data_IF_834232292338
#
_entry.id   IF_834232292338
#
_cell.length_a   1.000
_cell.length_b   1.000
_cell.length_c   1.000
_cell.angle_alpha   90.00
_cell.angle_beta   90.00
_cell.angle_gamma   90.00
#
_symmetry.space_group_name_H-M   'P 1'
#
loop_
_entity.id
_entity.type
_entity.pdbx_description
1 polymer ?
#
# COMPACT_ATOMS: atom_id res chain seq x y z
N UNK A 1 10.58 16.69 22.05
CA UNK A 1 9.66 15.83 21.32
C UNK A 1 9.74 15.72 19.74
N UNK A 2 9.78 17.08 18.92
CA UNK A 2 10.27 17.17 17.77
C UNK A 2 11.60 17.06 17.68
N UNK A 3 12.85 16.86 17.80
CA UNK A 3 14.05 17.09 17.55
C UNK A 3 14.40 14.95 17.61
N UNK A 4 13.57 14.21 18.75
CA UNK A 4 14.20 12.86 18.83
C UNK A 4 13.83 12.55 17.65
N UNK A 5 12.22 13.05 17.04
CA UNK A 5 11.68 12.33 15.81
C UNK A 5 12.64 12.74 14.91
N UNK A 6 13.03 13.57 14.59
CA UNK A 6 13.85 14.15 13.60
C UNK A 6 15.07 13.53 12.99
N UNK A 7 15.63 13.23 14.40
CA UNK A 7 17.05 12.06 14.14
C UNK A 7 16.81 11.04 14.35
N UNK A 8 15.38 10.48 14.44
CA UNK A 8 15.14 9.00 14.38
C UNK A 8 14.75 9.11 13.29
N UNK A 9 14.67 9.95 12.26
CA UNK A 9 14.42 10.23 10.69
C UNK A 9 15.26 9.98 9.66
N UNK A 10 16.91 11.09 10.43
CA UNK A 10 17.81 11.04 9.64
C UNK A 10 18.05 9.58 9.56
N UNK A 11 18.73 8.94 10.81
CA UNK A 11 18.90 7.45 11.31
C UNK A 11 18.41 6.25 10.19
N UNK A 12 16.78 6.25 9.76
CA UNK A 12 16.00 5.83 9.75
C UNK A 12 16.52 5.97 7.70
N UNK A 13 16.58 7.09 7.51
CA UNK A 13 16.55 7.35 6.02
C UNK A 13 18.21 6.82 5.43
N UNK A 14 18.67 6.97 6.58
CA UNK A 14 20.10 5.89 5.82
C UNK A 14 20.14 4.62 5.77
N UNK A 15 19.49 4.14 6.31
CA UNK A 15 19.11 2.24 6.45
C UNK A 15 17.89 2.51 5.06
N UNK A 16 17.17 3.16 4.42
CA UNK A 16 16.48 3.19 3.04
C UNK A 16 17.41 2.46 1.71
N UNK A 17 18.06 2.54 1.72
CA UNK A 17 18.78 2.41 0.12
C UNK A 17 19.24 0.38 0.35
N UNK A 18 19.45 0.30 2.12
CA UNK A 18 19.67 -1.28 1.82
C UNK A 18 17.96 -2.08 1.97
N UNK A 19 16.87 -1.65 2.20
CA UNK A 19 15.72 -2.07 2.33
C UNK A 19 15.45 -2.35 0.85
N UNK A 20 15.59 -0.79 0.06
CA UNK A 20 14.92 -0.55 -1.29
C UNK A 20 15.94 -1.96 -1.79
N UNK A 21 17.15 -2.44 -1.87
CA UNK A 21 18.17 -3.20 -2.19
C UNK A 21 17.99 -4.07 -2.10
N UNK A 22 17.21 -4.74 -0.79
CA UNK A 22 16.62 -6.09 -0.58
C UNK A 22 15.36 -6.50 -1.42
N UNK A 23 14.51 -5.49 -0.99
CA UNK A 23 12.85 -5.52 -1.18
C UNK A 23 12.32 -5.77 -2.83
N UNK A 24 13.88 -5.15 -3.68
CA UNK A 24 13.75 -5.21 -5.02
C UNK A 24 13.98 -6.13 -5.67
N UNK A 25 14.60 -7.23 -5.12
CA UNK A 25 14.94 -8.29 -4.87
C UNK A 25 13.36 -9.35 -5.34
N UNK A 26 12.74 -9.10 -4.91
CA UNK A 26 11.63 -9.89 -4.73
C UNK A 26 10.56 -9.26 -6.19
N UNK A 27 9.72 -10.03 -6.56
CA UNK A 27 8.38 -10.23 -7.33
C UNK A 27 7.67 -9.46 -6.75
N UNK A 28 6.49 -8.50 -7.20
CA UNK A 28 5.18 -8.64 -6.85
C UNK A 28 4.40 -9.34 -6.84
N UNK A 29 3.47 -9.79 -6.20
CA UNK A 29 2.60 -10.96 -5.96
C UNK A 29 1.10 -10.13 -6.47
N UNK A 30 1.29 -11.27 -7.90
CA UNK A 30 -0.40 -10.76 -8.67
C UNK A 30 -1.45 -10.98 -7.54
N UNK A 31 -2.50 -10.38 -7.28
CA UNK A 31 -4.09 -10.84 -6.84
C UNK A 31 -4.94 -10.90 -8.03
N UNK A 32 -5.70 -12.41 -8.02
CA UNK A 32 -6.61 -12.17 -8.97
C UNK A 32 -8.04 -11.52 -7.83
N UNK A 33 -9.38 -11.48 -9.04
CA UNK A 33 -9.90 -10.72 -8.29
C UNK A 33 -10.93 -11.90 -7.14
N UNK A 34 -10.85 -12.87 -7.60
CA UNK A 34 -11.37 -13.94 -6.70
C UNK A 34 -10.73 -14.06 -5.12
N UNK A 35 -9.02 -13.65 -5.26
CA UNK A 35 -8.14 -13.77 -3.91
C UNK A 35 -9.01 -12.64 -3.01
N UNK A 36 -9.12 -11.50 -3.58
CA UNK A 36 -9.52 -10.09 -3.28
C UNK A 36 -11.08 -10.41 -3.03
N UNK A 37 -11.74 -10.61 -3.39
CA UNK A 37 -13.66 -11.27 -2.28
C UNK A 37 -13.26 -12.21 -1.43
N UNK A 38 -12.53 -13.10 -1.52
CA UNK A 38 -12.33 -14.38 -0.84
C UNK A 38 -11.16 -13.64 0.68
N UNK A 39 -10.70 -12.81 0.52
CA UNK A 39 -9.88 -11.82 1.73
C UNK A 39 -10.96 -11.42 2.25
N UNK A 40 -12.22 -10.57 1.74
CA UNK A 40 -13.12 -9.71 2.78
C UNK A 40 -13.92 -10.28 3.14
N UNK A 41 -14.42 -12.08 2.59
CA UNK A 41 -15.64 -12.60 3.19
C UNK A 41 -15.27 -13.13 4.53
N UNK A 42 -14.20 -13.40 5.16
CA UNK A 42 -13.86 -14.02 6.31
C UNK A 42 -13.78 -12.38 7.66
N UNK A 43 -14.20 -13.60 8.86
CA UNK A 43 -13.93 -13.29 10.17
C UNK A 43 -12.25 -12.60 10.85
N UNK A 44 -11.34 -13.10 9.62
CA UNK A 44 -9.81 -13.05 10.40
C UNK A 44 -9.10 -11.94 8.90
N UNK A 45 -9.79 -11.30 8.69
CA UNK A 45 -9.56 -10.08 7.17
C UNK A 45 -8.14 -9.40 7.63
N UNK A 46 -8.68 -8.68 9.23
CA UNK A 46 -7.30 -7.83 9.31
C UNK A 46 -5.52 -8.38 9.99
N UNK A 47 -5.54 -9.70 10.44
CA UNK A 47 -4.73 -10.37 11.07
C UNK A 47 -4.01 -10.72 9.34
N UNK A 48 -4.73 -11.33 8.79
CA UNK A 48 -4.51 -12.05 7.16
C UNK A 48 -3.62 -10.97 6.25
N UNK A 49 -4.56 -9.64 6.36
CA UNK A 49 -4.06 -8.70 5.32
C UNK A 49 -3.33 -8.15 6.08
N UNK A 50 -2.90 -7.80 7.06
CA UNK A 50 -1.50 -7.26 8.00
C UNK A 50 -0.66 -8.16 7.85
N UNK A 51 -0.41 -9.20 7.75
CA UNK A 51 0.79 -10.11 8.23
C UNK A 51 1.00 -10.57 6.01
N UNK A 52 0.41 -10.10 5.24
CA UNK A 52 0.09 -10.38 3.74
C UNK A 52 0.78 -8.87 3.47
N UNK A 53 0.28 -7.44 3.99
CA UNK A 53 0.86 -6.22 3.25
C UNK A 53 1.77 -5.98 4.33
N UNK A 54 2.36 -6.02 5.25
CA UNK A 54 3.16 -5.84 5.75
C UNK A 54 5.03 -6.11 4.76
N UNK A 55 4.57 -7.10 4.18
CA UNK A 55 5.62 -8.04 3.28
C UNK A 55 5.51 -7.56 1.83
N UNK A 56 4.16 -7.36 1.26
CA UNK A 56 3.94 -7.18 -0.01
C UNK A 56 4.34 -5.78 -0.48
N UNK A 57 3.55 -4.94 0.06
CA UNK A 57 3.73 -3.37 0.29
C UNK A 57 5.24 -2.96 -0.16
N UNK A 58 6.13 -3.48 0.89
CA UNK A 58 7.82 -3.21 1.01
C UNK A 58 8.16 -3.47 -0.48
N UNK A 59 7.95 -4.67 -1.01
CA UNK A 59 7.81 -5.49 -2.42
C UNK A 59 7.80 -4.37 -3.42
N UNK A 60 6.91 -4.17 -3.23
CA UNK A 60 5.87 -3.15 -4.41
C UNK A 60 6.94 -1.96 -4.55
N UNK A 61 6.94 -1.24 -3.40
CA UNK A 61 7.41 0.36 -3.43
C UNK A 61 8.97 0.20 -3.59
N UNK A 62 9.88 -0.80 -3.44
CA UNK A 62 11.43 -0.66 -3.75
C UNK A 62 11.06 -1.26 -5.18
N UNK A 63 10.59 -2.34 -5.94
CA UNK A 63 10.65 -2.16 -7.14
C UNK A 63 10.24 -0.94 -8.02
N UNK A 64 8.94 -0.51 -7.39
CA UNK A 64 9.02 1.25 -8.11
C UNK A 64 10.10 2.04 -7.63
N UNK A 65 10.54 2.05 -6.78
CA UNK A 65 11.61 3.11 -6.28
C UNK A 65 13.04 2.75 -7.80
N UNK A 66 13.51 1.04 -7.42
CA UNK A 66 14.06 1.25 -8.68
C UNK A 66 13.98 1.59 -10.14
N UNK A 67 12.44 1.68 -10.74
CA UNK A 67 11.75 1.66 -11.86
C UNK A 67 12.32 3.07 -11.79
N UNK A 68 12.15 4.08 -11.15
CA UNK A 68 11.79 5.58 -11.04
C UNK A 68 13.64 5.94 -11.12
N UNK A 69 14.82 5.24 -10.56
CA UNK A 69 16.07 5.33 -10.37
C UNK A 69 16.73 5.12 -12.19
N UNK A 70 15.87 4.31 -12.61
CA UNK A 70 16.29 4.11 -13.98
C UNK A 70 15.96 5.22 -15.20
N UNK A 71 14.93 6.25 -14.69
CA UNK A 71 14.42 7.44 -15.63
C UNK A 71 16.26 8.33 -15.55
N UNK A 72 16.00 8.54 -17.03
CA UNK A 72 17.20 9.65 -17.44
C UNK A 72 17.44 10.69 -16.30
N UNK A 73 18.86 10.74 -16.15
CA UNK A 73 19.05 11.52 -14.93
C UNK A 73 18.60 13.57 -14.85
N UNK A 74 18.22 14.22 -16.44
CA UNK A 74 17.23 15.42 -16.20
C UNK A 74 16.03 15.14 -15.85
N UNK A 75 15.33 13.60 -16.04
CA UNK A 75 14.41 14.10 -15.58
C UNK A 75 14.00 13.57 -13.77
N UNK A 76 14.98 12.90 -13.59
CA UNK A 76 15.47 12.80 -11.78
C UNK A 76 15.94 13.70 -11.17
N UNK A 77 16.76 14.44 -12.00
CA UNK A 77 16.57 15.90 -11.76
C UNK A 77 15.49 16.88 -11.04
N UNK A 78 14.80 16.63 -12.05
CA UNK A 78 13.62 17.68 -11.37
C UNK A 78 12.94 17.61 -10.43
N UNK A 79 12.53 19.20 -9.71
CA UNK A 79 12.13 19.00 -7.98
C UNK A 79 10.57 18.12 -7.69
N UNK A 80 9.83 18.09 -8.73
CA UNK A 80 8.69 17.21 -8.29
C UNK A 80 9.27 16.04 -8.25
N UNK A 81 9.98 15.25 -9.36
CA UNK A 81 10.23 13.84 -9.16
C UNK A 81 10.88 13.44 -8.08
N UNK A 82 11.78 14.40 -7.57
CA UNK A 82 12.67 13.96 -6.55
C UNK A 82 11.68 14.16 -5.32
N UNK A 83 10.60 15.09 -5.49
CA UNK A 83 9.55 15.04 -3.93
C UNK A 83 8.70 13.97 -4.13
N UNK A 84 8.23 13.26 -5.11
CA UNK A 84 8.04 12.02 -5.46
C UNK A 84 8.53 10.80 -4.88
N UNK A 85 10.11 10.60 -5.27
CA UNK A 85 10.70 9.73 -4.35
C UNK A 85 10.80 9.85 -2.79
N UNK A 86 10.88 11.33 -2.25
CA UNK A 86 11.03 11.37 -1.21
C UNK A 86 9.35 10.88 -0.43
N UNK A 87 8.34 10.56 -1.30
CA UNK A 87 7.39 10.22 -0.53
C UNK A 87 7.18 8.94 -0.47
N UNK A 88 7.71 8.55 -1.77
CA UNK A 88 8.05 6.51 -1.21
C UNK A 88 8.92 6.39 -0.63
N UNK A 89 10.33 7.10 -0.25
CA UNK A 89 11.26 6.41 0.66
C UNK A 89 10.34 6.47 2.12
N UNK A 90 9.49 7.29 2.47
CA UNK A 90 9.35 7.82 3.51
C UNK A 90 8.17 6.85 4.01
N UNK A 91 7.33 6.24 2.87
CA UNK A 91 6.24 5.34 3.09
C UNK A 91 6.97 3.99 3.13
N UNK A 92 7.75 3.50 2.39
CA UNK A 92 8.75 2.66 3.08
C UNK A 92 9.25 2.02 4.21
N UNK A 93 9.63 3.15 5.15
CA UNK A 93 10.21 3.57 6.31
C UNK A 93 9.37 3.34 7.26
N UNK A 94 7.75 3.79 7.03
CA UNK A 94 6.55 3.92 7.89
C UNK A 94 5.95 2.30 7.74
N UNK A 95 6.20 1.64 6.66
CA UNK A 95 6.14 0.52 6.68
C UNK A 95 6.93 -0.70 7.79
N UNK A 96 8.46 -0.76 7.47
CA UNK A 96 9.04 -0.82 7.83
C UNK A 96 9.18 -1.02 9.51
N UNK A 97 8.61 -0.24 9.94
CA UNK A 97 8.34 -0.35 11.60
C UNK A 97 7.48 -1.36 12.26
N UNK A 98 6.57 -1.99 11.31
CA UNK A 98 5.98 -3.23 11.37
C UNK A 98 6.27 -4.76 10.84
N UNK A 99 7.69 -4.93 10.46
CA UNK A 99 8.21 -5.75 10.21
C UNK A 99 8.04 -7.48 11.02
N UNK A 100 8.41 -6.48 12.07
CA UNK A 100 8.71 -7.72 12.93
C UNK A 100 7.69 -7.48 14.38
N UNK A 101 6.71 -7.00 14.04
CA UNK A 101 5.24 -6.61 14.76
C UNK A 101 4.81 -7.48 15.13
N UNK A 102 4.50 -8.02 16.36
CA UNK A 102 3.33 -9.07 16.86
C UNK A 102 1.54 -9.42 16.21
N UNK A 103 1.24 -9.92 15.12
CA UNK A 103 0.16 -9.83 14.52
C UNK A 103 -0.94 -9.91 15.41
N UNK A 104 -0.56 -10.47 16.19
CA UNK A 104 -2.02 -10.86 17.82
C UNK A 104 -2.12 -9.63 18.25
N UNK A 105 -0.92 -8.61 18.22
CA UNK A 105 -1.33 -7.01 19.46
C UNK A 105 -2.32 -6.51 18.35
N UNK A 106 -3.44 -5.96 19.22
CA UNK A 106 -4.88 -5.16 18.50
C UNK A 106 -4.24 -3.76 18.32
N UNK A 107 -3.12 -3.51 18.84
CA UNK A 107 -2.40 -2.02 18.93
C UNK A 107 -1.56 -2.19 17.38
N UNK A 108 -0.86 -2.68 17.84
CA UNK A 108 -0.21 -3.12 16.43
C UNK A 108 -1.11 -2.95 15.03
N UNK A 109 -2.00 -3.50 15.01
CA UNK A 109 -3.14 -3.71 14.07
C UNK A 109 -3.55 -2.22 13.68
N UNK A 110 -4.59 -1.54 14.56
CA UNK A 110 -4.59 -0.42 14.95
C UNK A 110 -3.44 0.68 14.33
N UNK A 111 -3.02 0.95 14.57
CA UNK A 111 -1.76 1.51 14.23
C UNK A 111 -0.96 1.28 12.69
N UNK A 112 -1.20 0.10 12.33
CA UNK A 112 -0.67 -0.40 11.02
C UNK A 112 -2.05 0.13 9.84
N UNK A 113 -3.50 0.32 10.43
CA UNK A 113 -3.79 0.92 9.52
C UNK A 113 -4.13 2.36 9.74
N UNK A 114 -4.06 2.96 10.70
CA UNK A 114 -3.15 4.55 10.18
C UNK A 114 -2.33 4.78 9.88
N UNK A 115 -1.28 4.33 10.06
CA UNK A 115 0.04 3.98 9.17
C UNK A 115 -0.48 3.98 7.33
N UNK A 116 -0.88 3.16 6.98
CA UNK A 116 -2.18 3.08 5.34
C UNK A 116 -2.96 3.76 5.27
N UNK A 117 -3.20 4.98 6.11
CA UNK A 117 -4.18 5.53 5.67
C UNK A 117 -3.31 6.87 5.51
N UNK A 118 -2.35 7.68 6.21
CA UNK A 118 -1.04 8.17 6.68
C UNK A 118 -0.61 7.82 4.84
N UNK A 119 -0.40 6.50 4.63
CA UNK A 119 0.77 6.83 3.04
C UNK A 119 -0.26 6.96 1.87
N UNK A 120 -1.95 6.43 2.19
CA UNK A 120 -2.44 6.52 1.10
C UNK A 120 -2.61 8.20 0.72
N UNK A 121 -2.62 9.43 1.97
CA UNK A 121 -3.02 10.29 2.00
C UNK A 121 -1.98 11.00 1.22
N UNK A 122 -0.53 10.50 1.92
CA UNK A 122 0.81 11.05 1.28
C UNK A 122 0.73 10.97 -0.09
N UNK A 123 0.47 10.09 -0.76
CA UNK A 123 0.40 9.46 -2.29
C UNK A 123 -1.09 10.09 -3.15
N UNK A 124 -1.52 10.97 -2.33
CA UNK A 124 -2.98 11.79 -3.41
C UNK A 124 -2.49 12.06 -4.38
N UNK A 125 -1.21 13.37 -4.20
CA UNK A 125 -0.88 14.02 -5.47
C UNK A 125 -0.17 13.52 -5.91
N UNK A 126 0.44 12.29 -6.09
CA UNK A 126 1.79 11.69 -7.13
C UNK A 126 1.48 11.41 -8.22
N UNK A 127 0.15 11.54 -8.87
CA UNK A 127 -0.07 11.71 -10.24
C UNK A 127 0.03 13.53 -10.60
N UNK A 128 -0.52 13.93 -10.12
CA UNK A 128 -0.32 15.44 -10.71
C UNK A 128 1.16 16.17 -10.12
N UNK A 129 1.75 15.68 -9.15
CA UNK A 129 3.36 16.08 -9.02
C UNK A 129 4.17 15.47 -10.13
N UNK A 130 3.71 13.86 -10.43
CA UNK A 130 4.53 13.24 -11.75
C UNK A 130 4.62 13.48 -12.93
N UNK A 131 3.39 14.52 -13.33
CA UNK A 131 2.65 15.10 -14.59
C UNK A 131 3.77 16.03 -14.21
N UNK A 132 3.59 17.25 -13.47
CA UNK A 132 4.64 18.66 -12.98
C UNK A 132 6.32 18.19 -13.19
N UNK A 133 6.93 16.95 -13.13
CA UNK A 133 8.39 16.92 -13.26
C UNK A 133 8.27 16.47 -14.84
N UNK A 134 7.75 15.90 -15.61
CA UNK A 134 7.70 15.67 -16.98
C UNK A 134 7.18 16.77 -17.18
N UNK A 135 6.72 17.92 -16.85
CA UNK A 135 6.70 19.22 -17.09
C UNK A 135 7.76 20.22 -17.46
N UNK A 136 8.20 20.30 -15.94
CA UNK A 136 9.46 20.47 -15.34
C UNK A 136 10.97 19.96 -16.38
N UNK A 137 11.03 19.02 -16.85
CA UNK A 137 11.94 18.08 -17.56
C UNK A 137 11.69 18.90 -19.42
N UNK A 138 10.28 18.93 -19.96
CA UNK A 138 10.05 19.19 -20.96
C UNK A 138 10.48 20.89 -21.19
N UNK A 139 10.20 21.85 -20.56
CA UNK A 139 10.46 23.06 -20.41
C UNK A 139 12.30 23.37 -20.37
N UNK A 140 12.78 22.55 -19.77
CA UNK A 140 14.14 23.05 -19.42
C UNK A 140 14.89 22.25 -20.68
N UNK A 141 14.59 20.89 -21.05
CA UNK A 141 15.41 19.93 -22.00
C UNK A 141 15.01 20.20 -23.89
N UNK A 142 13.80 20.62 -23.88
CA UNK A 142 13.32 19.99 -24.97
C UNK A 142 12.25 19.21 -25.03
N UNK A 143 11.90 18.60 -26.38
CA UNK A 143 10.82 17.07 -26.78
C UNK A 143 12.26 16.18 -27.05
N UNK A 144 12.59 15.63 -26.66
CA UNK A 144 13.49 14.60 -27.32
C UNK A 144 12.70 12.62 -27.72
N UNK A 145 12.81 12.39 -28.57
CA UNK A 145 11.73 10.90 -29.27
C UNK A 145 11.91 10.44 -28.26
N UNK A 146 13.30 9.98 -27.74
CA UNK A 146 13.83 8.95 -27.39
C UNK A 146 13.70 8.87 -25.61
N UNK A 147 13.80 9.94 -25.05
CA UNK A 147 13.51 10.40 -23.80
C UNK A 147 12.33 9.84 -23.64
N UNK A 148 11.37 10.30 -24.45
CA UNK A 148 9.19 10.61 -24.08
C UNK A 148 9.17 8.97 -24.88
N UNK A 149 9.69 8.21 -25.07
CA UNK A 149 9.17 6.82 -25.04
C UNK A 149 9.75 6.20 -23.82
N UNK A 150 10.84 6.36 -23.52
CA UNK A 150 11.61 5.88 -22.52
C UNK A 150 10.50 6.19 -20.72
N UNK A 151 10.49 7.50 -20.97
CA UNK A 151 9.24 8.64 -20.28
C UNK A 151 7.92 7.85 -20.11
N UNK A 152 7.35 7.35 -21.20
CA UNK A 152 6.08 7.06 -21.07
C UNK A 152 5.89 5.37 -20.78
N UNK A 153 7.01 4.71 -20.87
CA UNK A 153 7.06 3.01 -21.19
C UNK A 153 6.86 2.85 -19.50
N UNK A 154 7.71 4.19 -18.57
CA UNK A 154 7.90 4.32 -17.06
C UNK A 154 6.47 4.48 -16.36
N UNK A 155 5.79 5.45 -16.97
CA UNK A 155 4.92 6.07 -16.40
C UNK A 155 3.34 5.49 -16.40
N UNK A 156 2.69 4.13 -17.60
CA UNK A 156 3.07 3.24 -17.80
C UNK A 156 2.97 2.11 -16.22
N UNK A 157 3.79 1.83 -16.32
CA UNK A 157 4.43 0.79 -14.60
C UNK A 157 4.05 1.79 -13.81
N UNK A 158 4.12 2.61 -13.94
CA UNK A 158 4.45 3.29 -12.38
C UNK A 158 3.07 3.76 -12.19
N UNK A 159 2.16 4.59 -12.97
CA UNK A 159 0.94 4.19 -12.54
C UNK A 159 0.42 2.90 -12.29
N UNK A 160 0.19 2.32 -12.95
CA UNK A 160 -0.10 0.50 -12.60
C UNK A 160 0.47 -0.47 -11.30
N UNK A 161 1.79 0.10 -11.11
CA UNK A 161 1.87 -0.33 -9.25
C UNK A 161 1.76 0.49 -8.60
N UNK A 162 1.38 2.14 -8.49
CA UNK A 162 -0.04 2.94 -7.62
C UNK A 162 -0.99 2.39 -7.65
N UNK A 163 -1.69 1.95 -8.71
CA UNK A 163 -3.29 1.69 -8.78
C UNK A 163 -3.13 0.19 -7.79
N UNK A 164 -1.89 -0.57 -8.26
CA UNK A 164 -2.30 -1.94 -7.26
C UNK A 164 -2.15 -1.64 -5.69
N UNK A 165 -0.74 -0.76 -5.07
CA UNK A 165 -0.96 -0.16 -3.99
C UNK A 165 -2.20 0.20 -3.47
N UNK A 166 -2.94 1.18 -3.98
CA UNK A 166 -3.84 1.61 -3.56
C UNK A 166 -4.75 0.59 -3.60
N UNK A 167 -5.07 -0.08 -4.21
CA UNK A 167 -6.43 -1.15 -4.50
C UNK A 167 -5.83 -1.94 -2.89
N UNK A 168 -4.67 -2.48 -2.62
CA UNK A 168 -4.16 -3.53 -1.88
C UNK A 168 -4.45 -2.15 0.05
N UNK A 169 -4.26 -1.17 0.21
CA UNK A 169 -4.56 -0.13 1.18
C UNK A 169 -5.98 0.18 1.36
N UNK A 170 -6.75 -0.22 -0.02
CA UNK A 170 -8.25 0.35 0.02
C UNK A 170 -8.70 -0.99 0.73
N UNK A 171 -8.82 -2.03 0.24
CA UNK A 171 -8.64 -3.48 0.64
C UNK A 171 -8.82 -3.77 2.02
N UNK A 172 -7.70 -3.25 2.84
CA UNK A 172 -7.34 -3.49 4.08
C UNK A 172 -8.18 -2.25 4.66
N UNK A 173 -8.24 -1.00 4.14
CA UNK A 173 -9.32 -0.42 5.30
C UNK A 173 -10.18 -0.29 5.29
N UNK A 174 -10.93 -1.14 3.92
CA UNK A 174 -12.38 -1.31 4.18
C UNK A 174 -12.61 -2.93 4.83
N UNK A 175 -12.15 -3.36 4.78
CA UNK A 175 -12.28 -4.47 5.83
C UNK A 175 -12.44 -4.47 7.15
N UNK A 176 -11.00 -3.58 7.51
CA UNK A 176 -10.83 -3.32 9.27
C UNK A 176 -12.48 -2.51 9.58
N UNK A 177 -13.25 -1.65 8.60
CA UNK A 177 -14.00 -0.48 8.79
C UNK A 177 -14.90 -1.65 8.93
N UNK A 178 -15.54 -2.75 8.42
CA UNK A 178 -16.37 -3.82 8.56
C UNK A 178 -16.17 -4.04 9.63
N UNK A 179 -15.34 -4.96 10.24
CA UNK A 179 -15.10 -5.67 11.69
C UNK A 179 -15.28 -4.77 12.86
N UNK A 180 -14.92 -3.55 12.89
CA UNK A 180 -15.50 -2.48 13.74
C UNK A 180 -17.19 -1.86 13.48
N UNK A 181 -17.42 -2.14 12.74
CA UNK A 181 -19.05 -1.63 12.36
C UNK A 181 -20.04 -2.97 13.05
N UNK A 182 -19.55 -4.14 13.51
CA UNK A 182 -20.24 -4.95 14.56
C UNK A 182 -20.21 -4.89 16.01
N UNK A 183 -19.82 -3.99 16.42
CA UNK A 183 -19.81 -3.30 18.02
C UNK A 183 -20.61 -2.22 18.35
N UNK A 184 -20.43 -1.65 17.39
CA UNK A 184 -21.40 -0.53 17.49
C UNK A 184 -22.69 -0.44 17.55
N UNK A 185 -23.41 -1.83 17.02
CA UNK A 185 -24.92 -2.13 16.49
C UNK A 185 -25.66 -2.55 17.85
N UNK A 186 -24.96 -2.60 19.23
CA UNK A 186 -25.35 -3.07 19.73
C UNK A 186 -25.69 -1.65 21.14
N UNK A 187 -25.23 -0.78 20.80
CA UNK A 187 -25.95 0.17 21.98
C UNK A 187 -27.22 1.37 21.12
N UNK A 188 -28.22 1.11 20.53
CA UNK A 188 -29.10 1.44 20.33
C UNK A 188 -30.11 0.78 20.42
N UNK A 189 -30.58 0.36 21.90
CA UNK A 189 -32.02 0.08 21.93
C UNK A 189 -32.46 1.63 22.51
N UNK A 190 -33.46 1.87 21.90
CA UNK A 190 -34.00 3.12 22.55
C UNK A 190 -34.16 4.03 21.23
N UNK A 191 -36.13 3.83 21.06
CA UNK A 191 -36.70 4.94 20.20
C UNK A 191 -36.42 4.66 18.82
N UNK A 192 -37.49 4.18 17.90
CA UNK A 192 -38.49 4.47 17.30
C UNK A 192 -38.20 5.06 15.79
N UNK A 193 -39.21 4.26 14.50
CA UNK A 193 -38.88 4.97 13.32
C UNK A 193 -38.28 3.61 12.53
N UNK A 194 -38.94 3.21 12.03
CA UNK A 194 -37.83 2.11 10.83
C UNK A 194 -38.02 2.82 9.77
N UNK A 195 -37.70 2.15 8.99
CA UNK A 195 -37.70 1.84 7.86
C UNK A 195 -37.28 0.13 6.90
N UNK A 196 -37.80 -0.34 5.82
CA UNK A 196 -38.51 -1.71 5.78
C UNK A 196 -37.43 -2.61 5.45
N UNK A 197 -37.49 -3.69 6.11
CA UNK A 197 -37.23 -4.92 5.60
C UNK A 197 -36.91 -5.16 3.84
N UNK A 198 -36.40 -5.70 3.20
CA UNK A 198 -36.34 -7.04 1.99
C UNK A 198 -35.08 -7.04 1.53
N UNK A 199 -34.51 -8.20 2.19
CA UNK A 199 -33.92 -9.46 1.11
C UNK A 199 -33.26 -10.18 2.21
N UNK A 200 -34.48 -11.12 2.53
CA UNK A 200 -34.40 -12.30 3.00
C UNK A 200 -33.57 -13.31 1.90
N UNK A 201 -32.27 -14.19 2.41
CA UNK A 201 -32.04 -15.67 2.01
C UNK A 201 -30.74 -15.73 1.74
N UNK A 202 -30.38 -16.22 2.52
CA UNK A 202 -29.37 -17.66 1.92
C UNK A 202 -29.00 -18.32 3.28
N UNK A 203 -29.73 -19.50 4.11
CA UNK A 203 -28.98 -20.54 4.96
C UNK A 203 -28.57 -21.64 4.11
N UNK A 204 -27.16 -21.58 4.27
CA UNK A 204 -26.68 -23.25 3.91
C UNK A 204 -25.43 -22.92 4.15
N UNK A 205 -24.23 -24.04 4.42
CA UNK A 205 -24.10 -24.80 5.34
C UNK A 205 -22.89 -25.16 5.49
N UNK A 206 -22.18 -25.36 6.94
CA UNK A 206 -20.97 -25.57 7.23
C UNK A 206 -20.08 -26.55 6.89
N UNK A 207 -18.61 -26.09 6.31
CA UNK A 207 -17.43 -26.57 5.88
C UNK A 207 -16.37 -26.41 7.04
N UNK A 208 -16.11 -27.09 7.38
CA UNK A 208 -14.35 -26.90 8.74
C UNK A 208 -13.24 -27.58 7.42
N UNK A 209 -12.77 -26.09 6.75
CA UNK A 209 -11.09 -26.94 6.11
C UNK A 209 -10.42 -25.89 6.72
N UNK A 210 -8.95 -26.36 7.36
CA UNK A 210 -7.99 -25.72 8.25
C UNK A 210 -7.18 -25.38 6.56
N UNK A 211 -6.08 -24.32 6.89
CA UNK A 211 -5.34 -23.94 5.53
C UNK A 211 -4.62 -24.96 5.59
N UNK A 212 -4.11 -25.60 4.59
CA UNK A 212 -2.85 -26.57 4.24
C UNK A 212 -1.79 -25.54 3.06
N UNK A 213 -0.85 -24.48 3.65
CA UNK A 213 0.23 -23.93 3.65
C UNK A 213 1.25 -24.13 3.94
N UNK A 214 1.89 -25.69 3.54
CA UNK A 214 3.48 -25.65 3.68
C UNK A 214 3.69 -26.75 2.88
N UNK A 215 4.06 -26.50 1.77
CA UNK A 215 4.83 -27.53 1.12
C UNK A 215 4.69 -26.77 -0.52
N UNK A 216 5.76 -26.26 -0.91
CA UNK A 216 6.16 -25.55 -2.46
C UNK A 216 7.29 -24.66 -2.56
N UNK A 217 8.41 -25.38 -1.98
CA UNK A 217 9.37 -24.62 -2.44
C UNK A 217 10.76 -25.36 -2.43
N UNK A 218 10.71 -26.64 -2.78
CA UNK A 218 12.18 -27.69 -2.85
C UNK A 218 12.11 -27.89 -4.33
N UNK A 219 12.77 -27.73 -5.44
CA UNK A 219 13.61 -27.91 -6.36
C UNK A 219 13.80 -27.45 -7.68
#
# INVERSE_FOLDING_TARGET
MRWVRALLKNASLVGAPKYIEHFSKFSPSPLSMKQFLDFGSSNACEKTSFTFLRQELPVRLANIMKEINLLPDRVLSTPSVQLVQSWYVQSLLDIMEFLDKDPEDHRTLSLFTDALVTIRNRHNDVVPTMAQGVLEYKDTYGDDPVSNQNIQYFLDRFYLSRISIRMLINQHSACTAAEGGGQRAQRVHGHGRGWPAQLSGCTAAGGVLGPRWAAGAHQ
#
